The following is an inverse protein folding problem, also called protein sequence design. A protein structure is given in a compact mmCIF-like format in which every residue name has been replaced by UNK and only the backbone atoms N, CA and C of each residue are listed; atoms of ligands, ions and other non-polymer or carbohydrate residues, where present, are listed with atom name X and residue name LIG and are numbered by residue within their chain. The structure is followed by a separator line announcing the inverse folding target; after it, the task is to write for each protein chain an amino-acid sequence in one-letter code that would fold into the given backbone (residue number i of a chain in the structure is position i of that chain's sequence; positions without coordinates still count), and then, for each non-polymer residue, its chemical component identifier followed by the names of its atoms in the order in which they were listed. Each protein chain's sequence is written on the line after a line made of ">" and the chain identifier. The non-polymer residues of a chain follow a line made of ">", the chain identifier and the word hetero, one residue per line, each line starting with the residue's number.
data_IF_624771134221
#
_entry.id   IF_624771134221
#
_cell.length_a   1.000
_cell.length_b   1.000
_cell.length_c   1.000
_cell.angle_alpha   90.00
_cell.angle_beta   90.00
_cell.angle_gamma   90.00
#
_symmetry.space_group_name_H-M   'P 1'
#
loop_
_entity.id
_entity.type
_entity.pdbx_description
1 polymer ?
#
# COMPACT_ATOMS: atom_id res chain seq x y z
N UNK A 1 -11.75 -12.33 5.51
CA UNK A 1 -13.43 -12.36 5.13
C UNK A 1 -13.29 -13.05 3.88
N UNK A 2 -12.53 -12.77 2.55
CA UNK A 2 -12.95 -13.02 1.52
C UNK A 2 -12.16 -14.73 1.38
N UNK A 3 -11.08 -14.89 2.18
CA UNK A 3 -10.33 -16.35 2.18
C UNK A 3 -11.17 -17.14 3.09
N UNK A 4 -11.92 -16.96 3.56
CA UNK A 4 -12.62 -17.88 4.60
C UNK A 4 -13.78 -18.21 3.30
N UNK A 5 -14.64 -17.51 2.65
CA UNK A 5 -15.41 -18.19 1.24
C UNK A 5 -14.40 -18.53 0.41
N UNK A 6 -13.69 -18.41 -0.19
CA UNK A 6 -12.75 -19.13 -0.30
C UNK A 6 -12.58 -21.19 -0.27
N UNK A 7 -12.83 -20.94 0.77
CA UNK A 7 -12.31 -22.15 1.10
C UNK A 7 -13.31 -23.42 1.77
N UNK A 8 -14.55 -22.26 2.22
CA UNK A 8 -15.26 -22.98 3.08
C UNK A 8 -17.22 -22.78 2.86
N UNK A 9 -17.49 -21.64 1.63
CA UNK A 9 -18.57 -21.41 1.45
C UNK A 9 -18.73 -21.71 -0.49
N UNK A 10 -18.36 -20.69 -1.05
CA UNK A 10 -18.91 -21.10 -2.35
C UNK A 10 -18.31 -19.55 -3.44
N UNK A 11 -17.85 -19.47 -3.93
CA UNK A 11 -17.28 -18.92 -5.43
C UNK A 11 -18.35 -17.83 -5.64
N UNK A 12 -19.26 -18.04 -5.45
CA UNK A 12 -20.66 -16.65 -5.87
C UNK A 12 -20.60 -15.88 -4.92
N UNK A 13 -20.75 -16.11 -4.06
CA UNK A 13 -20.63 -15.25 -2.74
C UNK A 13 -19.05 -14.41 -2.65
N UNK A 14 -17.99 -15.27 -2.29
CA UNK A 14 -17.08 -14.27 -2.69
C UNK A 14 -16.61 -13.20 -3.90
N UNK A 15 -17.08 -13.61 -5.08
CA UNK A 15 -17.28 -12.82 -6.01
C UNK A 15 -17.90 -11.16 -5.78
N UNK A 16 -19.36 -11.25 -4.74
CA UNK A 16 -20.19 -10.64 -4.50
C UNK A 16 -19.77 -9.51 -3.49
N UNK A 17 -18.64 -10.26 -2.32
CA UNK A 17 -18.05 -9.53 -1.90
C UNK A 17 -17.16 -8.88 -1.74
N UNK A 18 -15.94 -9.43 -2.62
CA UNK A 18 -15.03 -8.75 -3.39
C UNK A 18 -15.47 -7.72 -4.33
N UNK A 19 -16.31 -7.85 -5.36
CA UNK A 19 -16.84 -6.53 -6.03
C UNK A 19 -17.53 -5.41 -4.91
N UNK A 20 -17.79 -5.70 -3.96
CA UNK A 20 -18.70 -4.49 -3.20
C UNK A 20 -17.29 -3.64 -2.58
N UNK A 21 -16.35 -4.61 -1.60
CA UNK A 21 -15.15 -3.77 -1.37
C UNK A 21 -14.45 -3.25 -2.10
N UNK A 22 -14.01 -3.51 -3.13
CA UNK A 22 -13.77 -2.84 -4.19
C UNK A 22 -13.94 -1.42 -5.07
N UNK A 23 -15.52 -1.51 -4.72
CA UNK A 23 -16.16 -0.50 -5.38
C UNK A 23 -16.37 0.35 -3.98
N UNK A 24 -16.16 0.19 -2.44
CA UNK A 24 -15.75 0.62 -1.36
C UNK A 24 -14.29 1.56 -1.44
N UNK A 25 -13.39 0.47 -1.21
CA UNK A 25 -12.34 0.97 -0.98
C UNK A 25 -11.16 -0.39 -1.33
N UNK A 26 -10.32 0.25 -2.31
CA UNK A 26 -9.31 -1.45 -2.81
C UNK A 26 -8.56 -1.15 -2.00
N UNK A 27 -8.23 -0.31 -1.26
CA UNK A 27 -6.89 -0.43 -0.15
C UNK A 27 -7.43 -2.03 0.75
N UNK A 28 -8.63 -1.68 0.68
CA UNK A 28 -9.28 -2.67 2.00
C UNK A 28 -8.80 -4.22 1.52
N UNK A 29 -8.10 -4.59 0.53
CA UNK A 29 -7.67 -5.71 -0.54
C UNK A 29 -6.10 -6.04 -1.01
N UNK A 30 -5.67 -4.54 -1.01
CA UNK A 30 -4.50 -4.66 -1.73
C UNK A 30 -3.72 -3.47 -0.89
N UNK A 31 -2.72 -3.90 -0.33
CA UNK A 31 -1.57 -2.83 0.23
C UNK A 31 -1.55 -1.91 -0.19
N UNK A 32 -0.88 -0.43 -0.19
CA UNK A 32 -0.63 0.39 -0.64
C UNK A 32 0.73 0.66 -1.10
N UNK A 33 1.53 0.62 -2.38
CA UNK A 33 3.07 0.33 -2.69
C UNK A 33 3.64 1.85 -1.87
N UNK A 34 3.21 3.09 -1.73
CA UNK A 34 4.36 3.66 -0.78
C UNK A 34 4.87 3.36 0.50
N UNK A 35 6.32 3.78 0.04
CA UNK A 35 7.19 3.45 1.55
C UNK A 35 7.72 4.75 1.44
N UNK A 36 7.88 4.87 2.60
CA UNK A 36 9.55 5.65 3.00
C UNK A 36 10.91 5.56 2.30
N UNK A 37 11.32 6.21 1.37
CA UNK A 37 12.81 6.36 1.06
C UNK A 37 14.01 6.32 1.91
N UNK A 38 14.70 5.39 1.94
CA UNK A 38 15.76 5.76 3.09
C UNK A 38 16.61 6.38 2.78
N UNK A 39 17.28 6.68 3.90
CA UNK A 39 18.25 8.07 4.25
C UNK A 39 19.44 7.60 3.47
N UNK A 40 19.73 8.91 2.42
CA UNK A 40 20.88 9.13 1.66
C UNK A 40 21.85 9.89 2.69
N UNK A 41 23.12 9.72 2.65
CA UNK A 41 24.37 10.06 3.42
C UNK A 41 24.56 12.24 2.82
N UNK A 42 25.16 12.74 3.91
CA UNK A 42 25.28 14.07 3.21
C UNK A 42 23.94 15.11 3.30
N UNK A 43 23.03 14.61 4.25
CA UNK A 43 21.95 15.62 4.57
C UNK A 43 20.94 14.89 5.77
N UNK A 44 20.21 15.60 6.38
CA UNK A 44 19.10 15.30 7.24
C UNK A 44 17.92 14.16 6.70
N UNK A 45 17.68 14.00 5.55
CA UNK A 45 16.66 13.19 4.88
C UNK A 45 17.33 12.55 3.93
N UNK A 46 15.81 11.52 3.77
CA UNK A 46 16.11 10.68 1.79
C UNK A 46 16.85 11.37 1.00
N UNK A 47 16.34 12.83 0.90
CA UNK A 47 16.58 14.07 -0.63
C UNK A 47 17.35 15.10 -0.21
N UNK A 48 17.59 16.10 1.66
CA UNK A 48 17.68 16.89 1.60
C UNK A 48 19.26 16.31 1.58
N UNK A 49 20.54 17.74 1.29
CA UNK A 49 21.68 17.32 1.06
C UNK A 49 21.71 19.08 2.48
N UNK A 50 23.13 18.89 2.75
CA UNK A 50 23.54 19.97 3.78
C UNK A 50 23.85 21.05 2.40
N UNK A 51 23.32 22.61 2.98
CA UNK A 51 23.48 23.55 2.24
C UNK A 51 25.00 23.86 1.96
N UNK A 52 25.43 23.70 0.85
CA UNK A 52 27.27 24.72 0.34
C UNK A 52 26.86 26.12 0.44
N UNK A 53 28.10 26.61 1.20
CA UNK A 53 28.10 27.29 0.55
C UNK A 53 29.63 28.07 -0.21
N UNK A 54 29.04 28.55 -1.64
CA UNK A 54 30.22 28.71 -2.57
C UNK A 54 30.75 30.10 -2.09
N UNK A 55 32.24 30.27 -2.02
CA UNK A 55 32.90 31.48 -2.15
C UNK A 55 33.84 31.22 -3.86
#
# INVERSE_FOLDING_TARGET
>A
KIAYYQKFVDEHSKNQLKQALVAYDRTLLVADNRRCEPKKFGGKGARSRFQKSYR
#
